data_IF_960331126809
#
_entry.id   IF_960331126809
#
_cell.length_a   1.000
_cell.length_b   1.000
_cell.length_c   1.000
_cell.angle_alpha   90.00
_cell.angle_beta   90.00
_cell.angle_gamma   90.00
#
_symmetry.space_group_name_H-M   'P 1'
#
loop_
_entity.id
_entity.type
_entity.pdbx_description
1 polymer ?
#
# COMPACT_ATOMS: atom_id res chain seq x y z
N UNK A 1 12.19 -7.01 15.29
CA UNK A 1 12.00 -6.73 13.74
C UNK A 1 12.40 -5.87 13.32
N UNK A 2 13.01 -6.17 12.04
CA UNK A 2 13.78 -5.05 11.34
C UNK A 2 12.94 -4.87 9.84
N UNK A 3 13.15 -3.30 9.17
CA UNK A 3 12.81 -2.84 8.01
C UNK A 3 13.64 -2.22 7.47
N UNK A 4 13.39 -2.86 5.91
CA UNK A 4 14.54 -1.72 5.37
C UNK A 4 13.12 -0.72 4.75
N UNK A 5 13.66 0.36 4.51
CA UNK A 5 13.31 1.64 3.88
C UNK A 5 13.57 2.37 2.71
N UNK A 6 13.09 1.76 1.81
CA UNK A 6 13.29 1.87 0.20
C UNK A 6 12.65 3.16 -0.42
N UNK A 7 13.34 4.20 -1.01
CA UNK A 7 12.68 4.93 -1.94
C UNK A 7 13.27 4.65 -3.26
N UNK A 8 12.11 5.19 -4.23
CA UNK A 8 11.93 5.44 -5.49
C UNK A 8 12.40 6.97 -5.90
N UNK A 9 13.14 7.83 -6.23
CA UNK A 9 13.51 9.20 -6.06
C UNK A 9 12.76 9.83 -7.39
N UNK A 10 12.24 8.74 -8.42
CA UNK A 10 11.57 9.09 -9.63
C UNK A 10 10.02 9.09 -9.42
N UNK A 11 9.64 7.81 -9.33
CA UNK A 11 8.66 7.90 -8.48
C UNK A 11 7.77 8.68 -7.74
N UNK A 12 8.95 9.39 -6.87
CA UNK A 12 8.52 9.83 -5.43
C UNK A 12 7.64 8.91 -4.64
N UNK A 13 7.92 7.77 -4.39
CA UNK A 13 7.81 6.55 -3.30
C UNK A 13 8.45 6.04 -2.44
N UNK A 14 7.89 5.30 -1.08
CA UNK A 14 8.85 5.15 -0.28
C UNK A 14 7.87 3.71 0.21
N UNK A 15 8.75 2.78 0.22
CA UNK A 15 8.28 1.51 0.82
C UNK A 15 9.34 0.88 1.96
N UNK A 16 8.15 0.45 3.02
CA UNK A 16 8.67 -0.34 4.24
C UNK A 16 8.62 -1.63 3.74
N UNK A 17 9.60 -2.59 3.79
CA UNK A 17 9.82 -4.20 3.66
C UNK A 17 10.43 -4.53 5.02
N UNK A 18 9.28 -6.05 5.27
CA UNK A 18 10.25 -6.35 6.62
C UNK A 18 11.20 -6.83 6.01
N UNK A 19 12.49 -7.38 7.36
CA UNK A 19 13.66 -7.93 6.68
C UNK A 19 14.50 -8.50 7.90
N UNK A 20 15.36 -9.38 7.78
CA UNK A 20 16.09 -9.65 9.19
C UNK A 20 16.96 -8.85 9.42
N UNK A 21 17.64 -9.38 11.09
CA UNK A 21 18.41 -8.18 11.77
C UNK A 21 19.72 -8.15 10.90
N UNK A 22 20.45 -9.14 10.23
CA UNK A 22 21.92 -8.87 9.67
C UNK A 22 21.51 -8.27 8.11
N UNK A 23 20.57 -8.36 7.88
CA UNK A 23 20.44 -7.36 6.36
C UNK A 23 21.00 -6.39 6.33
N UNK A 24 21.80 -5.98 5.34
CA UNK A 24 22.10 -4.75 4.82
C UNK A 24 21.57 -4.21 5.18
N UNK A 25 21.49 -2.61 5.62
CA UNK A 25 20.88 -1.39 5.66
C UNK A 25 19.52 -2.05 6.60
N UNK A 26 19.42 -2.70 7.35
CA UNK A 26 18.12 -3.00 8.48
C UNK A 26 18.31 -1.85 9.12
N UNK A 27 16.64 -1.54 9.86
CA UNK A 27 16.41 -0.33 10.33
C UNK A 27 15.61 -1.50 11.70
N UNK A 28 16.05 -1.29 13.41
CA UNK A 28 15.40 -1.70 13.76
C UNK A 28 13.70 -0.90 14.50
N UNK A 29 12.76 -1.37 13.82
CA UNK A 29 11.33 -0.64 13.81
C UNK A 29 10.79 -0.55 15.07
N UNK A 30 10.82 -1.89 15.79
CA UNK A 30 10.00 -1.77 17.24
C UNK A 30 11.08 -2.54 17.79
N UNK A 31 10.68 -2.53 19.27
CA UNK A 31 11.65 -3.00 20.62
C UNK A 31 10.27 -3.93 21.00
N UNK A 32 10.79 -5.67 21.63
CA UNK A 32 9.70 -6.23 22.14
C UNK A 32 10.01 -5.99 23.78
N UNK A 33 8.94 -5.66 24.19
CA UNK A 33 9.22 -5.35 25.64
C UNK A 33 8.77 -6.90 26.27
N UNK A 34 9.77 -7.65 26.99
CA UNK A 34 9.37 -8.84 27.40
C UNK A 34 8.63 -8.84 28.90
N UNK A 35 8.59 -7.81 29.67
CA UNK A 35 7.58 -7.84 30.77
C UNK A 35 6.11 -7.71 30.56
N UNK A 36 5.90 -7.05 29.54
CA UNK A 36 4.46 -6.71 29.20
C UNK A 36 4.16 -7.53 28.03
N UNK A 37 4.87 -8.29 27.16
CA UNK A 37 4.49 -9.05 26.19
C UNK A 37 4.31 -8.42 25.02
N UNK A 38 4.75 -7.09 24.90
CA UNK A 38 3.72 -6.05 23.82
C UNK A 38 5.40 -6.06 23.03
N UNK A 39 4.77 -5.24 21.98
CA UNK A 39 5.68 -4.49 20.75
C UNK A 39 5.59 -3.07 20.60
N UNK A 40 6.84 -2.70 21.32
CA UNK A 40 6.85 -1.13 21.85
C UNK A 40 6.87 -0.15 20.43
N UNK A 41 6.80 0.84 19.54
CA UNK A 41 7.05 1.12 18.73
C UNK A 41 8.34 2.23 18.95
N UNK A 42 9.16 2.46 17.80
CA UNK A 42 10.18 3.04 18.21
C UNK A 42 10.38 4.38 17.62
N UNK A 43 11.28 5.88 17.80
CA UNK A 43 10.98 6.67 17.07
C UNK A 43 12.36 6.44 16.42
N UNK A 44 12.17 6.30 15.23
CA UNK A 44 13.45 5.84 13.68
C UNK A 44 13.31 7.73 13.73
N UNK A 45 14.86 8.29 13.73
CA UNK A 45 14.63 9.40 13.02
C UNK A 45 15.23 9.41 11.97
N UNK A 46 16.17 9.04 11.53
CA UNK A 46 17.24 8.43 10.27
C UNK A 46 17.30 9.43 9.73
N UNK A 47 17.80 10.84 10.45
CA UNK A 47 18.53 12.10 10.14
C UNK A 47 18.61 12.47 8.64
N UNK A 48 19.56 11.81 8.16
CA UNK A 48 20.12 11.90 6.73
C UNK A 48 19.64 11.08 5.62
N UNK A 49 18.42 10.47 6.19
CA UNK A 49 17.25 9.89 5.46
C UNK A 49 16.17 10.93 4.87
N UNK A 50 15.99 11.47 6.20
CA UNK A 50 14.89 12.32 6.31
C UNK A 50 15.06 13.77 5.79
N UNK A 51 16.28 14.07 5.98
CA UNK A 51 17.30 14.92 4.60
C UNK A 51 17.05 14.64 3.26
N UNK A 52 17.57 13.78 2.69
CA UNK A 52 17.42 13.59 1.58
C UNK A 52 16.34 13.31 0.84
N UNK A 53 15.20 12.82 1.90
CA UNK A 53 14.01 13.28 1.62
C UNK A 53 12.94 14.04 1.06
N UNK A 54 13.59 15.43 2.02
CA UNK A 54 12.97 16.81 2.10
C UNK A 54 13.84 17.41 1.01
N UNK A 55 15.20 16.94 0.72
CA UNK A 55 15.43 17.88 -0.74
C UNK A 55 15.21 17.36 -2.07
N UNK A 56 14.90 15.77 -2.15
CA UNK A 56 13.98 15.21 -2.96
C UNK A 56 12.98 15.61 -3.42
N UNK A 57 12.34 16.20 -2.28
CA UNK A 57 11.16 16.90 -2.15
C UNK A 57 10.74 18.18 -2.46
N UNK A 58 12.04 18.91 -2.39
CA UNK A 58 12.21 20.16 -2.11
C UNK A 58 11.21 21.13 -0.77
N UNK A 59 11.17 20.66 0.31
CA UNK A 59 10.53 20.74 1.64
C UNK A 59 10.98 21.60 2.42
N UNK A 60 10.34 22.37 2.86
CA UNK A 60 10.71 23.75 4.02
C UNK A 60 11.12 22.78 5.29
N UNK A 61 12.33 22.94 5.75
CA UNK A 61 12.54 22.47 6.68
C UNK A 61 11.42 22.90 8.21
N UNK A 62 10.79 24.43 8.06
CA UNK A 62 10.39 24.75 9.48
C UNK A 62 9.14 23.72 9.73
N UNK A 63 8.39 23.39 8.45
CA UNK A 63 7.11 22.36 8.05
C UNK A 63 7.27 21.40 8.62
N UNK A 64 5.92 20.61 9.21
CA UNK A 64 5.69 19.06 9.51
C UNK A 64 4.96 18.81 8.48
N UNK A 65 5.63 17.19 8.04
CA UNK A 65 4.81 16.94 7.10
C UNK A 65 4.25 15.31 7.73
N UNK A 66 3.41 14.66 7.01
CA UNK A 66 2.81 13.71 7.15
C UNK A 66 2.15 12.75 5.83
N UNK A 67 2.28 11.59 6.06
CA UNK A 67 2.67 10.73 4.87
C UNK A 67 1.70 9.49 5.40
N UNK A 68 0.59 9.39 4.42
CA UNK A 68 0.19 8.16 4.35
C UNK A 68 0.17 6.82 3.79
N UNK A 69 0.37 5.78 4.49
CA UNK A 69 1.10 4.68 4.47
C UNK A 69 -0.08 3.83 3.70
N UNK A 70 -0.27 2.87 2.45
CA UNK A 70 -1.36 1.74 2.09
C UNK A 70 -0.27 0.91 2.40
N UNK A 71 -1.12 -0.23 2.81
CA UNK A 71 -0.76 -1.51 3.04
C UNK A 71 -0.84 -2.25 1.88
N UNK A 72 0.06 -3.17 0.94
CA UNK A 72 0.61 -3.63 0.28
C UNK A 72 0.52 -5.53 0.57
N UNK A 73 -0.38 -6.79 0.38
CA UNK A 73 -0.33 -7.78 0.87
C UNK A 73 -0.23 -8.43 -0.35
N UNK A 74 1.15 -9.39 -0.75
CA UNK A 74 1.68 -10.31 -1.49
C UNK A 74 1.74 -11.61 -0.63
N UNK A 75 1.45 -12.66 -1.12
CA UNK A 75 1.31 -14.37 -0.74
C UNK A 75 2.96 -14.29 -0.04
N UNK A 76 4.01 -13.64 -0.86
CA UNK A 76 5.45 -13.91 -0.28
C UNK A 76 5.80 -12.58 0.82
N UNK A 77 5.17 -11.48 0.83
CA UNK A 77 5.62 -10.39 1.60
C UNK A 77 4.11 -9.15 2.02
N UNK A 78 4.69 -8.33 3.06
CA UNK A 78 3.60 -7.21 3.27
C UNK A 78 4.38 -5.78 3.38
N UNK A 79 3.79 -5.32 2.44
CA UNK A 79 4.74 -3.57 2.23
C UNK A 79 3.95 -2.93 2.73
N UNK A 80 4.39 -1.64 3.30
CA UNK A 80 4.15 -0.15 3.35
C UNK A 80 4.32 0.79 2.48
N UNK A 81 3.47 0.97 1.61
CA UNK A 81 3.71 2.23 0.16
C UNK A 81 3.68 3.12 1.20
N UNK A 82 4.54 4.28 0.21
CA UNK A 82 3.90 5.59 0.84
C UNK A 82 4.21 6.51 -0.68
N UNK A 83 3.44 7.19 -0.75
CA UNK A 83 3.39 8.33 -1.94
C UNK A 83 3.74 9.33 -1.73
N UNK A 84 4.87 9.67 -1.64
CA UNK A 84 5.59 10.95 -1.37
C UNK A 84 5.28 12.52 -1.74
N UNK A 85 4.44 12.33 -2.77
CA UNK A 85 3.39 13.96 -3.54
C UNK A 85 2.26 13.79 -2.22
N UNK A 86 1.56 12.50 -1.65
CA UNK A 86 0.34 12.66 -1.26
C UNK A 86 0.87 13.02 0.53
N UNK A 87 0.76 14.29 0.76
CA UNK A 87 1.45 15.11 2.04
C UNK A 87 -0.05 15.87 2.61
N UNK A 88 -0.07 15.76 4.07
CA UNK A 88 -0.51 16.54 4.50
C UNK A 88 0.67 17.95 5.23
N UNK A 89 0.79 19.04 5.04
CA UNK A 89 1.86 20.08 5.27
C UNK A 89 1.09 20.58 6.65
N UNK A 90 1.86 20.87 7.87
CA UNK A 90 1.16 21.50 9.23
C UNK A 90 2.46 22.26 9.15
N UNK A 91 2.03 24.34 9.32
CA UNK A 91 2.69 24.76 9.62
C UNK A 91 3.30 24.99 11.28
N UNK A 92 4.69 25.53 11.01
CA UNK A 92 5.23 26.13 12.32
C UNK A 92 4.02 27.01 13.10
N UNK A 93 4.03 26.45 14.60
CA UNK A 93 3.22 27.16 15.34
C UNK A 93 4.19 28.35 15.81
N UNK A 94 3.52 29.75 15.65
CA UNK A 94 3.91 30.76 16.07
C UNK A 94 4.85 31.09 17.36
N UNK A 95 5.71 31.80 18.37
CA UNK A 95 6.20 31.67 19.40
C UNK A 95 4.75 32.63 20.31
N UNK A 96 4.00 32.80 19.96
CA UNK A 96 3.18 33.85 20.60
C UNK A 96 1.54 32.93 20.62
N UNK A 97 1.72 31.72 20.44
CA UNK A 97 0.59 30.50 20.66
C UNK A 97 -0.57 30.87 20.08
N UNK A 98 -0.73 32.02 19.02
CA UNK A 98 -2.16 32.53 18.30
C UNK A 98 -2.35 31.74 17.17
N UNK A 99 -1.52 31.42 16.42
CA UNK A 99 -1.45 30.86 15.04
C UNK A 99 -1.65 29.18 15.17
N UNK A 100 -3.45 28.77 15.47
CA UNK A 100 -3.58 27.17 15.04
C UNK A 100 -3.01 27.24 13.96
N UNK A 101 -1.82 26.10 13.89
CA UNK A 101 -0.98 24.94 13.02
C UNK A 101 -2.06 25.46 12.01
N UNK A 102 -1.92 26.12 10.77
CA UNK A 102 -3.19 25.87 9.52
C UNK A 102 -2.48 24.64 8.66
N UNK A 103 -3.13 23.49 8.33
CA UNK A 103 -3.03 22.57 8.00
C UNK A 103 -3.42 22.37 6.16
N UNK A 104 -1.98 22.50 5.78
CA UNK A 104 -2.55 22.69 3.52
C UNK A 104 -2.47 21.50 3.56
N UNK A 105 -3.60 21.55 2.23
CA UNK A 105 -3.23 19.67 1.83
C UNK A 105 -2.84 20.49 0.30
N UNK A 106 -2.49 19.44 -0.77
CA UNK A 106 -1.85 19.59 -1.96
C UNK A 106 -3.29 20.37 -2.56
N UNK A 107 -3.20 21.50 -3.79
CA UNK A 107 -3.86 21.96 -3.95
C UNK A 107 -5.36 21.13 -5.35
N UNK A 108 -4.38 19.88 -5.56
CA UNK A 108 -5.49 18.63 -6.33
C UNK A 108 -6.27 18.10 -5.33
N UNK A 109 -6.29 17.85 -4.12
CA UNK A 109 -6.93 17.52 -2.91
C UNK A 109 -8.01 18.67 -3.06
N UNK A 110 -8.10 20.07 -2.72
CA UNK A 110 -8.92 20.56 -2.52
C UNK A 110 -10.30 20.86 -3.06
N UNK A 111 -10.10 19.92 -4.36
CA UNK A 111 -11.71 20.10 -5.39
C UNK A 111 -11.66 18.86 -5.38
N UNK A 112 -10.71 17.45 -4.76
CA UNK A 112 -11.32 16.11 -5.54
C UNK A 112 -11.58 15.20 -4.13
N UNK A 113 -12.76 14.54 -4.42
CA UNK A 113 -13.07 13.77 -3.30
C UNK A 113 -11.82 12.09 -3.89
N UNK A 114 -10.94 12.06 -4.83
CA UNK A 114 -10.24 10.75 -5.51
C UNK A 114 -10.42 10.57 -6.91
N UNK A 115 -10.20 9.30 -7.18
CA UNK A 115 -10.58 8.71 -8.36
C UNK A 115 -12.55 7.89 -8.39
N UNK A 116 -12.93 8.34 -9.37
CA UNK A 116 -14.36 7.76 -9.86
C UNK A 116 -14.18 6.25 -9.39
N UNK A 117 -15.05 5.24 -8.77
CA UNK A 117 -14.90 3.89 -8.83
C UNK A 117 -14.29 3.13 -9.65
N UNK A 118 -14.91 3.81 -11.49
CA UNK A 118 -14.36 2.59 -12.20
C UNK A 118 -12.60 2.91 -12.75
N UNK A 119 -12.47 4.34 -12.05
CA UNK A 119 -11.09 5.08 -12.74
C UNK A 119 -10.04 3.92 -11.33
N UNK A 120 -10.97 4.14 -9.91
CA UNK A 120 -9.68 3.10 -9.39
C UNK A 120 -10.06 1.51 -9.58
N UNK A 121 -10.87 1.03 -10.26
CA UNK A 121 -11.22 -0.99 -10.51
C UNK A 121 -10.07 -0.53 -11.60
N UNK A 122 -9.30 0.31 -12.68
CA UNK A 122 -8.70 0.49 -14.27
C UNK A 122 -7.25 0.60 -13.46
N UNK A 123 -7.41 1.29 -12.26
CA UNK A 123 -5.92 1.95 -11.50
C UNK A 123 -5.02 0.40 -10.76
N UNK A 124 -6.12 -0.52 -10.12
CA UNK A 124 -5.35 -1.23 -9.78
C UNK A 124 -5.28 -2.32 -10.70
N UNK A 125 -5.61 -2.05 -11.80
CA UNK A 125 -5.63 -3.79 -13.23
C UNK A 125 -4.28 -2.90 -13.53
N UNK A 126 -4.06 -1.46 -13.88
CA UNK A 126 -2.70 -1.21 -14.97
C UNK A 126 -1.51 -1.27 -13.83
N UNK A 127 -1.68 -1.69 -12.39
CA UNK A 127 -0.59 -1.48 -11.49
C UNK A 127 0.12 -3.12 -10.96
N UNK A 128 -0.88 -3.99 -11.89
CA UNK A 128 -1.14 -5.18 -12.01
C UNK A 128 -0.22 -5.50 -13.00
N UNK A 129 0.01 -5.08 -14.40
CA UNK A 129 0.50 -5.02 -15.71
C UNK A 129 2.31 -4.26 -15.48
N UNK A 130 2.30 -3.01 -14.51
CA UNK A 130 3.51 -2.58 -15.08
C UNK A 130 4.83 -3.21 -13.59
N UNK A 131 4.55 -4.22 -12.93
CA UNK A 131 5.34 -4.63 -11.88
C UNK A 131 5.02 -5.71 -11.03
N UNK A 132 4.35 -6.19 -10.94
CA UNK A 132 3.82 -7.27 -9.84
C UNK A 132 3.09 -8.43 -10.64
N UNK A 133 3.47 -9.48 -10.44
CA UNK A 133 3.39 -10.91 -11.45
C UNK A 133 1.86 -11.17 -11.09
N UNK A 134 1.03 -11.09 -12.01
CA UNK A 134 -0.17 -12.48 -12.48
C UNK A 134 -0.82 -12.98 -11.02
N UNK A 135 -1.59 -12.36 -10.62
CA UNK A 135 -2.76 -13.04 -9.94
C UNK A 135 -3.87 -13.95 -11.12
N UNK A 136 -3.46 -15.45 -10.89
CA UNK A 136 -4.07 -16.66 -11.71
C UNK A 136 -5.60 -16.38 -11.56
N UNK A 137 -6.39 -15.86 -11.74
CA UNK A 137 -7.71 -15.78 -11.27
C UNK A 137 -8.27 -17.22 -11.43
N UNK A 138 -8.00 -18.54 -10.73
CA UNK A 138 -8.90 -19.43 -11.00
C UNK A 138 -10.37 -19.25 -11.47
N UNK A 139 -10.90 -19.09 -12.62
CA UNK A 139 -12.18 -18.96 -12.63
C UNK A 139 -12.65 -20.26 -11.85
N UNK A 140 -13.86 -20.17 -10.96
CA UNK A 140 -14.40 -21.02 -10.77
C UNK A 140 -15.54 -21.70 -11.91
N UNK A 141 -15.03 -22.88 -12.25
CA UNK A 141 -15.80 -22.92 -13.89
C UNK A 141 -17.67 -23.52 -13.02
N UNK A 142 -18.20 -23.00 -13.34
CA UNK A 142 -19.49 -22.75 -13.36
C UNK A 142 -20.05 -24.16 -14.55
N UNK A 143 -20.30 -25.66 -13.73
CA UNK A 143 -20.70 -26.20 -14.16
C UNK A 143 -22.04 -26.02 -14.75
N UNK A 144 -22.46 -25.03 -15.85
CA UNK A 144 -23.72 -25.09 -16.87
C UNK A 144 -23.82 -26.43 -17.21
N UNK A 145 -24.18 -27.57 -16.70
CA UNK A 145 -24.70 -28.74 -16.83
C UNK A 145 -26.29 -28.29 -18.32
N UNK A 146 -25.81 -27.53 -19.28
CA UNK A 146 -26.26 -28.31 -20.35
C UNK A 146 -26.88 -29.62 -21.01
N UNK A 147 -28.28 -30.03 -20.18
CA UNK A 147 -28.77 -31.26 -20.53
C UNK A 147 -29.51 -31.11 -21.91
N UNK A 148 -29.34 -31.09 -23.11
CA UNK A 148 -30.46 -31.61 -24.64
C UNK A 148 -29.79 -32.38 -25.08
N UNK A 149 -29.53 -33.64 -25.24
CA UNK A 149 -29.60 -34.80 -26.10
C UNK A 149 -30.85 -35.73 -26.50
N UNK A 150 -31.86 -35.21 -27.18
CA UNK A 150 -32.97 -36.30 -27.99
C UNK A 150 -31.61 -37.52 -28.52
N UNK A 151 -31.80 -38.65 -28.35
CA UNK A 151 -32.09 -39.42 -29.36
C UNK A 151 -32.50 -40.76 -29.22
N UNK A 152 -33.67 -41.73 -30.00
CA UNK A 152 -34.57 -42.97 -29.76
C UNK A 152 -33.62 -43.76 -30.59
N UNK A 153 -33.62 -44.93 -29.84
CA UNK A 153 -33.74 -46.35 -30.51
C UNK A 153 -33.84 -47.73 -29.86
N UNK A 154 -35.06 -48.25 -29.48
CA UNK A 154 -34.88 -49.60 -29.32
C UNK A 154 -34.29 -50.97 -28.99
N UNK A 155 -35.10 -51.67 -27.44
CA UNK A 155 -35.09 -53.00 -27.37
C UNK A 155 -36.01 -53.56 -26.76
N UNK A 156 -37.25 -53.82 -27.14
CA UNK A 156 -37.81 -55.25 -26.93
C UNK A 156 -37.99 -55.62 -25.80
N UNK A 157 -38.80 -55.69 -25.03
CA UNK A 157 -39.61 -56.93 -24.21
C UNK A 157 -40.73 -57.75 -24.22
N UNK A 158 -40.47 -58.62 -24.60
CA UNK A 158 -41.83 -59.31 -24.68
C UNK A 158 -42.76 -60.11 -23.54
N UNK A 159 -43.69 -60.14 -23.55
CA UNK A 159 -45.22 -60.90 -23.17
C UNK A 159 -44.73 -61.96 -22.07
N UNK A 160 -45.56 -61.69 -21.12
CA UNK A 160 -46.59 -62.64 -20.87
C UNK A 160 -48.06 -62.04 -19.89
#
# INVERSE_FOLDING_TARGET
MYVHLLVNPTEKKMVIRGCDEDAKDAVRWCRFNKKLNKRMPRKILCRLFAAKVYDLLNWFGDYKYKLQGNIVKTPEEKLIVFDLTETEVYSPVDKDGVSKGQVFFPEDWKNSFGMSVEQHHQSLVLNLLDGYQRLEVQQKRQSHGRRITNDSIKAKDGTK
#
